data_IF_379712782300
#
_entry.id   IF_379712782300
#
_cell.length_a   1.000
_cell.length_b   1.000
_cell.length_c   1.000
_cell.angle_alpha   90.00
_cell.angle_beta   90.00
_cell.angle_gamma   90.00
#
_symmetry.space_group_name_H-M   'P 1'
#
loop_
_entity.id
_entity.type
_entity.pdbx_description
1 polymer ?
#
# COMPACT_ATOMS: atom_id res chain seq x y z
N UNK A 1 7.70 4.44 -11.20
CA UNK A 1 7.26 4.37 -12.41
C UNK A 1 6.48 3.17 -12.63
N UNK A 2 5.26 3.32 -13.12
CA UNK A 2 4.44 1.99 -13.50
C UNK A 2 4.05 1.37 -14.89
N UNK A 3 5.08 1.71 -15.84
CA UNK A 3 5.37 1.28 -16.97
C UNK A 3 5.80 0.15 -17.17
N UNK A 4 6.07 -0.53 -17.80
CA UNK A 4 6.72 -1.91 -18.17
C UNK A 4 8.03 -1.53 -18.78
N UNK A 5 8.55 -0.15 -19.30
CA UNK A 5 9.76 0.40 -19.44
C UNK A 5 9.98 1.27 -18.80
N UNK A 6 11.22 1.85 -18.64
CA UNK A 6 11.88 2.40 -17.89
C UNK A 6 13.23 3.17 -18.77
N UNK A 7 13.12 4.65 -18.89
CA UNK A 7 13.99 5.52 -19.39
C UNK A 7 15.40 6.08 -18.52
N UNK A 8 16.31 5.01 -18.84
CA UNK A 8 17.32 5.75 -18.27
C UNK A 8 18.23 6.98 -19.07
N UNK A 9 18.01 7.38 -20.05
CA UNK A 9 18.35 8.30 -20.95
C UNK A 9 19.07 7.55 -21.74
N UNK A 10 20.19 7.10 -21.89
CA UNK A 10 21.43 5.95 -23.05
C UNK A 10 20.27 5.14 -23.02
N UNK A 11 20.05 4.06 -22.18
CA UNK A 11 19.02 2.82 -22.52
C UNK A 11 17.54 2.88 -22.01
N UNK A 12 17.15 2.19 -22.59
CA UNK A 12 15.25 1.83 -22.46
C UNK A 12 15.02 0.46 -21.33
N UNK A 13 14.81 0.39 -20.18
CA UNK A 13 14.91 -1.30 -19.46
C UNK A 13 13.33 -1.43 -19.68
N UNK A 14 12.97 -2.81 -19.85
CA UNK A 14 11.57 -3.54 -19.73
C UNK A 14 11.73 -4.78 -18.58
N UNK A 15 11.67 -4.49 -17.65
CA UNK A 15 11.76 -5.31 -16.18
C UNK A 15 10.95 -6.02 -16.47
N UNK A 16 10.08 -6.40 -17.54
CA UNK A 16 8.92 -7.66 -17.39
C UNK A 16 9.63 -8.51 -18.45
N UNK A 17 10.72 -8.24 -19.52
CA UNK A 17 11.05 -8.72 -20.59
C UNK A 17 12.03 -9.99 -20.01
N UNK A 18 11.83 -11.20 -19.71
CA UNK A 18 12.59 -12.31 -19.73
C UNK A 18 13.10 -12.30 -18.01
N UNK A 19 12.38 -11.28 -17.06
CA UNK A 19 12.64 -11.00 -16.10
C UNK A 19 11.40 -11.21 -14.94
N UNK A 20 11.20 -9.98 -14.30
CA UNK A 20 10.19 -9.58 -13.12
C UNK A 20 8.68 -10.19 -13.65
N UNK A 21 7.78 -10.35 -12.94
CA UNK A 21 6.50 -11.02 -13.27
C UNK A 21 5.74 -9.43 -12.22
N UNK A 22 6.44 -9.14 -11.17
CA UNK A 22 5.86 -8.54 -10.73
C UNK A 22 6.46 -7.11 -9.90
N UNK A 23 5.98 -5.98 -9.96
CA UNK A 23 7.32 -4.50 -9.38
C UNK A 23 6.15 -3.75 -8.62
N UNK A 24 7.30 -3.25 -7.98
CA UNK A 24 6.64 -2.36 -6.32
C UNK A 24 6.42 -1.57 -6.86
N UNK A 25 4.76 -1.23 -6.42
CA UNK A 25 4.42 0.30 -6.64
C UNK A 25 4.89 1.13 -5.60
N UNK A 26 5.73 2.15 -5.84
CA UNK A 26 6.82 3.26 -5.37
C UNK A 26 5.86 4.88 -5.10
N UNK A 27 4.55 4.64 -5.93
CA UNK A 27 4.21 5.77 -6.36
C UNK A 27 2.85 5.87 -5.93
N UNK A 28 1.90 4.47 -5.18
CA UNK A 28 0.76 4.58 -4.96
C UNK A 28 0.32 5.34 -3.64
N UNK A 29 1.17 5.45 -2.72
CA UNK A 29 0.82 6.69 -1.48
C UNK A 29 0.81 7.77 -2.19
N UNK A 30 1.47 8.60 -2.90
CA UNK A 30 1.32 9.93 -3.24
C UNK A 30 0.45 9.96 -4.42
N UNK A 31 -0.45 8.93 -5.35
CA UNK A 31 -1.74 9.11 -6.27
C UNK A 31 -2.61 8.80 -5.17
N UNK A 32 -2.35 8.17 -4.13
CA UNK A 32 -3.78 8.18 -2.82
C UNK A 32 -3.63 9.85 -1.99
N UNK A 33 -2.57 10.50 -1.98
CA UNK A 33 -2.83 11.46 -1.35
C UNK A 33 -3.29 12.72 -2.48
N UNK A 34 -2.80 12.44 -3.43
CA UNK A 34 -3.56 13.51 -4.51
C UNK A 34 -4.39 13.50 -5.61
N UNK A 35 -5.02 12.23 -5.49
CA UNK A 35 -5.96 12.22 -6.71
C UNK A 35 -7.31 12.08 -5.44
N UNK A 36 -8.54 12.01 -6.30
CA UNK A 36 -9.88 11.47 -6.45
C UNK A 36 -9.95 10.49 -5.82
N UNK A 37 -10.55 9.87 -4.95
CA UNK A 37 -10.44 8.19 -4.84
C UNK A 37 -11.24 7.06 -5.88
N UNK A 38 -12.29 7.98 -6.98
CA UNK A 38 -12.44 7.40 -8.06
C UNK A 38 -11.28 7.44 -9.18
N UNK A 39 -10.75 8.44 -9.46
CA UNK A 39 -9.48 8.65 -10.41
C UNK A 39 -8.47 7.71 -9.73
N UNK A 40 -8.27 7.39 -8.85
CA UNK A 40 -6.81 6.90 -8.26
C UNK A 40 -7.09 5.16 -8.58
N UNK A 41 -8.94 4.79 -8.28
CA UNK A 41 -9.25 3.48 -8.58
C UNK A 41 -9.05 3.20 -9.92
N UNK A 42 -9.55 4.28 -11.12
CA UNK A 42 -9.60 3.69 -12.57
C UNK A 42 -8.05 4.19 -13.06
N UNK A 43 -7.09 4.78 -12.06
CA UNK A 43 -5.75 4.65 -12.83
C UNK A 43 -5.46 3.30 -12.84
N UNK A 44 -5.59 2.68 -11.85
CA UNK A 44 -5.19 1.73 -11.44
C UNK A 44 -5.58 0.23 -11.80
N UNK A 45 -6.29 0.27 -12.33
CA UNK A 45 -7.74 -0.57 -13.18
C UNK A 45 -6.93 -0.56 -14.51
N UNK A 46 -6.94 0.62 -15.06
CA UNK A 46 -6.48 0.83 -16.36
C UNK A 46 -5.12 0.19 -16.49
N UNK A 47 -3.99 0.79 -15.45
CA UNK A 47 -2.83 0.47 -15.59
C UNK A 47 -2.94 -1.14 -15.53
N UNK A 48 -3.55 -2.21 -14.79
CA UNK A 48 -2.66 -3.29 -15.14
C UNK A 48 -3.90 -4.21 -15.99
N UNK A 49 -5.05 -3.63 -16.60
CA UNK A 49 -5.45 -4.11 -17.45
C UNK A 49 -5.13 -3.91 -19.07
N UNK A 50 -4.22 -2.63 -19.00
CA UNK A 50 -3.63 -2.18 -20.26
C UNK A 50 -1.75 -2.46 -20.64
N UNK A 51 -1.69 -1.38 -19.68
CA UNK A 51 0.13 -1.37 -19.52
C UNK A 51 0.46 -2.87 -19.29
N UNK A 52 0.59 -3.30 -18.07
CA UNK A 52 0.95 -4.18 -17.16
C UNK A 52 -0.38 -5.43 -17.34
N UNK A 53 -1.25 -5.67 -18.72
CA UNK A 53 -1.66 -6.97 -18.67
C UNK A 53 -0.97 -7.78 -18.84
N UNK A 54 -1.46 -9.13 -18.00
CA UNK A 54 -0.58 -10.07 -17.32
C UNK A 54 0.69 -10.22 -16.71
N UNK A 55 1.11 -8.98 -16.21
CA UNK A 55 2.17 -8.88 -15.58
C UNK A 55 1.15 -8.22 -13.85
N UNK A 56 1.95 -7.99 -12.81
CA UNK A 56 1.47 -8.01 -11.08
C UNK A 56 2.23 -6.65 -10.85
N UNK A 57 1.80 -5.98 -9.98
CA UNK A 57 1.99 -4.85 -9.13
C UNK A 57 2.05 -5.44 -7.62
N UNK A 58 2.90 -4.63 -7.04
CA UNK A 58 2.75 -5.03 -5.21
C UNK A 58 2.68 -3.08 -4.72
N UNK A 59 1.67 -3.15 -4.33
CA UNK A 59 1.14 -2.25 -3.36
C UNK A 59 1.50 -2.14 -1.92
N UNK A 60 1.93 -1.18 -1.57
CA UNK A 60 2.15 -0.56 -0.07
C UNK A 60 2.25 1.16 0.18
N UNK A 61 1.07 1.35 1.44
CA UNK A 61 1.35 2.24 2.04
C UNK A 61 2.17 2.78 3.01
N UNK A 62 3.01 1.44 3.25
CA UNK A 62 3.95 2.53 4.57
C UNK A 62 4.52 0.53 4.60
N UNK A 63 6.21 1.04 4.62
CA UNK A 63 7.52 -0.20 4.84
C UNK A 63 8.36 0.91 6.03
N UNK A 64 8.90 -0.43 5.83
CA UNK A 64 10.37 -0.26 7.00
C UNK A 64 11.33 0.80 6.77
N UNK A 65 11.54 1.01 5.04
CA UNK A 65 12.86 2.01 4.83
C UNK A 65 12.18 3.20 4.19
N UNK A 66 10.56 3.70 4.16
CA UNK A 66 10.31 4.42 3.62
C UNK A 66 9.77 5.55 5.06
N UNK A 67 10.78 6.92 4.95
CA UNK A 67 10.17 7.81 5.75
C UNK A 67 9.41 8.87 5.66
N UNK A 68 8.32 8.55 4.40
CA UNK A 68 7.42 8.88 3.92
C UNK A 68 6.30 8.21 3.48
N UNK A 69 5.51 7.43 4.74
CA UNK A 69 4.29 6.89 4.44
C UNK A 69 3.09 7.20 4.49
N UNK A 70 1.75 6.88 3.63
CA UNK A 70 0.91 7.14 3.17
C UNK A 70 0.10 8.43 4.52
N UNK A 71 0.07 7.50 5.41
CA UNK A 71 -0.13 7.84 7.04
C UNK A 71 0.25 7.89 7.99
N UNK A 72 1.51 8.93 8.02
CA UNK A 72 2.58 8.86 9.18
C UNK A 72 1.98 9.21 10.64
N UNK A 73 1.33 10.33 10.78
CA UNK A 73 0.31 10.50 12.08
C UNK A 73 -0.52 9.44 12.60
N UNK A 74 -1.16 8.67 11.65
CA UNK A 74 -2.29 7.75 11.99
C UNK A 74 -3.40 8.48 12.07
N UNK A 75 -3.48 9.28 11.21
CA UNK A 75 -5.12 10.35 11.09
C UNK A 75 -5.95 9.68 10.06
N UNK A 76 -5.41 9.17 9.10
CA UNK A 76 -6.41 8.59 8.04
C UNK A 76 -6.32 6.70 8.11
N UNK A 77 -6.12 5.94 9.19
CA UNK A 77 -6.63 4.28 9.29
C UNK A 77 -7.21 3.82 8.10
N UNK A 78 -8.70 4.27 8.08
CA UNK A 78 -9.71 3.50 7.56
C UNK A 78 -9.40 3.88 6.08
N UNK A 79 -8.73 5.06 5.30
CA UNK A 79 -8.73 5.43 4.15
C UNK A 79 -7.34 4.75 3.54
N UNK A 80 -6.80 4.65 4.85
CA UNK A 80 -5.32 3.35 4.42
C UNK A 80 -5.58 1.97 3.91
N UNK A 81 -6.86 1.40 4.89
CA UNK A 81 -7.01 0.28 4.54
C UNK A 81 -7.87 0.51 2.78
N UNK A 82 -8.71 1.17 3.15
CA UNK A 82 -9.56 1.44 1.66
C UNK A 82 -8.96 1.30 0.22
N UNK A 83 -7.46 2.85 0.64
CA UNK A 83 -7.12 2.69 -0.73
C UNK A 83 -5.98 1.52 -0.66
N UNK A 84 -5.36 0.75 0.29
CA UNK A 84 -4.52 -0.28 -0.01
C UNK A 84 -5.64 -1.50 -0.79
N UNK A 85 -6.18 -1.87 0.09
CA UNK A 85 -7.17 -3.33 0.10
C UNK A 85 -7.87 -3.49 -0.76
N UNK A 86 -8.75 -2.41 -1.38
CA UNK A 86 -9.40 -2.18 -2.66
C UNK A 86 -9.07 -1.94 -3.88
N UNK A 87 -7.24 -1.56 -4.07
CA UNK A 87 -6.28 -1.63 -5.14
C UNK A 87 -6.53 -2.58 -6.01
N UNK A 88 -6.35 -2.83 -7.10
CA UNK A 88 -5.84 -4.06 -7.89
C UNK A 88 -4.33 -4.45 -7.65
N UNK A 89 -3.98 -5.86 -7.74
CA UNK A 89 -2.84 -6.06 -7.81
C UNK A 89 -2.61 -6.87 -6.42
N UNK A 90 -1.20 -6.51 -5.96
CA UNK A 90 -1.12 -7.65 -4.88
C UNK A 90 -1.09 -6.62 -3.42
N UNK A 91 -1.36 -6.75 -2.74
CA UNK A 91 -0.87 -5.79 -1.22
C UNK A 91 -0.48 -6.09 -0.19
N UNK A 92 0.59 -5.48 0.26
CA UNK A 92 1.84 -4.99 1.19
C UNK A 92 1.42 -4.68 2.00
N UNK A 93 0.55 -5.42 3.67
CA UNK A 93 0.24 -4.47 4.56
C UNK A 93 1.61 -4.56 5.20
N UNK A 94 2.17 -3.01 6.24
CA UNK A 94 3.16 -3.53 6.79
C UNK A 94 2.84 -3.46 8.48
N UNK A 95 3.44 -4.25 9.38
CA UNK A 95 2.51 -4.29 10.45
C UNK A 95 2.22 -3.41 11.10
N UNK A 96 1.11 -3.26 11.96
CA UNK A 96 0.66 -2.18 12.84
C UNK A 96 -0.48 -0.84 11.88
N UNK A 97 -0.27 -1.37 10.73
CA UNK A 97 -1.16 -0.49 9.85
C UNK A 97 -2.51 -0.78 9.68
N UNK A 98 -3.01 -2.12 10.50
CA UNK A 98 -4.47 -2.65 10.64
C UNK A 98 -4.74 -2.31 12.25
N UNK A 99 -3.87 -1.54 13.09
CA UNK A 99 -4.38 -1.07 14.33
C UNK A 99 -3.48 0.45 14.64
N UNK A 100 -2.74 1.22 13.28
CA UNK A 100 -2.60 2.36 13.38
C UNK A 100 -1.77 2.47 14.65
N UNK A 101 -0.45 1.39 14.46
CA UNK A 101 0.43 1.89 15.28
C UNK A 101 1.17 2.61 15.02
N UNK A 102 1.69 3.83 15.95
CA UNK A 102 2.48 4.72 16.04
C UNK A 102 3.72 4.51 15.44
N UNK A 103 4.00 5.15 14.16
CA UNK A 103 5.32 5.34 13.07
C UNK A 103 6.74 6.44 14.06
N UNK A 104 6.07 7.20 14.84
CA UNK A 104 7.39 8.37 15.49
C UNK A 104 7.32 7.60 16.71
N UNK A 105 8.91 7.32 16.63
CA UNK A 105 9.66 7.10 17.41
C UNK A 105 11.08 7.94 18.21
N UNK A 106 10.75 8.83 19.37
CA UNK A 106 11.15 9.85 19.99
C UNK A 106 13.00 9.49 19.64
N UNK A 107 13.89 10.41 19.67
CA UNK A 107 15.19 10.08 19.56
C UNK A 107 15.58 9.39 18.35
N UNK A 108 14.80 8.71 17.71
CA UNK A 108 15.07 7.88 16.41
C UNK A 108 15.67 8.90 15.32
N UNK A 109 16.57 7.68 14.83
CA UNK A 109 17.44 8.66 13.70
C UNK A 109 16.99 7.64 12.04
N UNK A 110 16.38 8.66 10.92
CA UNK A 110 16.30 8.10 9.75
C UNK A 110 14.97 6.95 9.88
N UNK A 111 14.91 5.87 9.39
CA UNK A 111 13.80 4.76 9.06
C UNK A 111 13.49 4.34 10.69
N UNK A 112 14.49 4.25 11.72
CA UNK A 112 14.69 3.53 12.71
C UNK A 112 12.89 3.84 13.85
N UNK A 113 11.87 5.09 13.02
CA UNK A 113 11.28 5.75 13.94
C UNK A 113 10.02 4.34 13.20
N UNK A 114 10.29 4.00 11.92
CA UNK A 114 9.04 3.39 11.47
C UNK A 114 9.11 1.70 11.93
N UNK A 115 9.79 1.51 12.62
CA UNK A 115 10.16 -0.26 13.86
C UNK A 115 9.43 0.06 14.87
N UNK A 116 8.72 0.54 15.45
CA UNK A 116 8.87 0.64 16.59
C UNK A 116 7.60 0.11 17.14
N UNK A 117 7.28 -0.64 18.35
CA UNK A 117 6.67 -2.65 18.57
C UNK A 117 5.52 -2.30 18.37
N UNK A 118 5.15 -3.17 18.22
CA UNK A 118 3.29 -3.63 18.17
C UNK A 118 2.87 -3.06 19.35
N UNK A 119 1.57 -2.63 18.98
CA UNK A 119 0.82 -1.95 19.97
C UNK A 119 -0.10 -2.96 20.44
N UNK A 120 0.21 -3.90 20.64
CA UNK A 120 -1.26 -4.71 21.14
C UNK A 120 -1.85 -4.77 22.64
N UNK A 121 -1.46 -3.84 23.16
CA UNK A 121 -2.48 -3.28 24.36
C UNK A 121 -3.12 -2.76 23.92
N UNK A 122 -3.08 -1.88 23.14
CA UNK A 122 -3.83 -0.83 22.65
C UNK A 122 -5.02 -1.36 21.90
N UNK A 123 -5.03 -2.73 20.87
CA UNK A 123 -5.62 -3.73 20.14
C UNK A 123 -6.75 -4.56 21.23
N UNK A 124 -6.14 -4.43 22.60
CA UNK A 124 -6.99 -5.36 23.73
C UNK A 124 -7.57 -4.30 24.53
N UNK A 125 -7.39 -3.39 24.31
CA UNK A 125 -7.73 -2.17 25.73
C UNK A 125 -8.71 -0.57 24.71
N UNK A 126 -8.48 -0.56 24.04
CA UNK A 126 -8.88 0.70 23.04
C UNK A 126 -9.59 0.41 21.75
N UNK A 127 -11.22 0.56 22.00
CA UNK A 127 -12.20 0.82 21.28
C UNK A 127 -12.26 1.52 19.94
N UNK A 128 -11.42 2.23 19.71
CA UNK A 128 -10.99 2.92 18.62
C UNK A 128 -9.87 2.01 18.32
N UNK A 129 -9.00 1.68 18.48
CA UNK A 129 -8.07 0.77 17.97
C UNK A 129 -8.83 -0.85 17.33
N UNK A 130 -9.53 -1.04 18.06
CA UNK A 130 -10.59 -2.64 17.55
C UNK A 130 -11.22 -2.07 16.23
N UNK A 131 -12.12 -0.73 16.58
CA UNK A 131 -12.85 -0.68 15.01
C UNK A 131 -11.68 -0.74 13.90
N UNK A 132 -10.65 -0.10 13.89
CA UNK A 132 -9.74 0.10 13.15
C UNK A 132 -9.44 -1.16 12.53
N UNK A 133 -8.89 -1.93 13.24
CA UNK A 133 -8.99 -3.93 13.27
C UNK A 133 -9.56 -4.20 12.34
N UNK A 134 -11.06 -4.03 12.67
CA UNK A 134 -12.44 -4.44 12.40
C UNK A 134 -12.34 -3.98 11.29
N UNK A 135 -12.45 -3.11 10.89
CA UNK A 135 -12.35 -2.37 9.36
C UNK A 135 -11.49 -3.09 8.68
N UNK A 136 -10.11 -3.05 8.82
CA UNK A 136 -8.83 -3.80 8.06
C UNK A 136 -9.56 -4.68 7.70
N UNK A 137 -10.12 -5.92 8.42
CA UNK A 137 -10.45 -7.45 8.43
C UNK A 137 -11.47 -7.17 7.92
N UNK A 138 -12.63 -6.34 7.73
CA UNK A 138 -13.56 -6.45 7.19
C UNK A 138 -13.37 -5.92 5.23
N UNK A 139 -12.77 -5.02 5.14
CA UNK A 139 -12.26 -4.86 3.77
C UNK A 139 -11.16 -5.90 2.81
N UNK A 140 -10.22 -6.86 3.96
CA UNK A 140 -9.82 -7.75 3.93
C UNK A 140 -10.14 -9.51 3.27
N UNK A 141 -11.49 -9.19 3.95
CA UNK A 141 -12.34 -9.93 3.48
C UNK A 141 -13.16 -9.87 2.57
N UNK A 142 -13.25 -8.40 2.02
CA UNK A 142 -13.88 -8.17 0.84
C UNK A 142 -13.09 -8.57 -0.53
N UNK A 143 -11.81 -7.55 -0.07
CA UNK A 143 -10.74 -8.31 -1.43
C UNK A 143 -10.60 -9.96 -1.34
N UNK A 144 -10.73 -10.55 0.18
CA UNK A 144 -10.52 -12.30 -0.58
C UNK A 144 -11.65 -12.73 -1.38
N UNK A 145 -12.64 -12.16 -1.18
CA UNK A 145 -13.97 -12.62 -2.22
C UNK A 145 -14.10 -12.00 -3.24
N UNK A 146 -13.59 -11.39 -3.67
CA UNK A 146 -13.30 -10.92 -5.04
C UNK A 146 -12.43 -10.75 -6.00
N UNK A 147 -11.74 -11.49 -6.62
CA UNK A 147 -10.88 -11.94 -7.31
C UNK A 147 -10.10 -11.32 -8.13
N UNK A 148 -11.51 -10.24 -8.44
CA UNK A 148 -10.89 -8.86 -9.66
C UNK A 148 -9.68 -7.81 -8.33
N UNK A 149 -9.65 -7.73 -7.58
CA UNK A 149 -9.02 -6.95 -6.90
C UNK A 149 -7.66 -7.81 -6.34
N UNK A 150 -7.61 -9.08 -6.72
CA UNK A 150 -6.13 -9.86 -6.42
C UNK A 150 -5.67 -10.25 -7.55
N UNK A 151 -6.52 -10.79 -8.67
CA UNK A 151 -5.98 -11.21 -9.97
C UNK A 151 -5.55 -10.30 -10.63
N UNK A 152 -5.90 -8.68 -10.56
CA UNK A 152 -5.16 -7.75 -11.40
C UNK A 152 -5.08 -7.75 -13.01
#
# INVERSE_FOLDING_TARGET
SQGKVYDFGDEKVNYFEKSFNSLINFEIKWNAKQMAENAFFYKYDSILNNELKGYGILNYMTSHDDGQPFDKERTMPYKTATMLLLTPGTSQVYYGDESARDLTIDHTVGDATLRSFMNWNDIKTKEETQKIVDHWQKIGQFRANHMSLGAG
#
